data_IF_114949688351
#
_entry.id   IF_114949688351
#
_cell.length_a   1.000
_cell.length_b   1.000
_cell.length_c   1.000
_cell.angle_alpha   90.00
_cell.angle_beta   90.00
_cell.angle_gamma   90.00
#
_symmetry.space_group_name_H-M   'P 1'
#
loop_
_entity.id
_entity.type
_entity.pdbx_description
1 polymer ?
#
# COMPACT_ATOMS: atom_id res chain seq x y z
N UNK A 1 -13.23 3.01 -32.33
CA UNK A 1 -14.29 2.58 -31.92
C UNK A 1 -13.62 1.36 -31.61
N UNK A 2 -13.44 0.84 -30.74
CA UNK A 2 -13.63 -1.05 -30.22
C UNK A 2 -12.10 -0.78 -28.84
N UNK A 3 -12.55 -0.61 -28.04
CA UNK A 3 -11.57 -0.54 -26.91
C UNK A 3 -12.70 -0.31 -25.61
N UNK A 4 -13.91 -1.89 -25.11
CA UNK A 4 -14.11 -1.50 -23.81
C UNK A 4 -14.73 -2.95 -23.78
N UNK A 5 -14.13 -3.60 -23.60
CA UNK A 5 -14.18 -5.68 -22.91
C UNK A 5 -13.72 -6.67 -22.40
N UNK A 6 -12.56 -5.90 -21.68
CA UNK A 6 -11.64 -6.85 -20.87
C UNK A 6 -11.68 -6.46 -19.51
N UNK A 7 -12.79 -5.75 -18.53
CA UNK A 7 -13.63 -5.56 -17.46
C UNK A 7 -14.09 -6.56 -16.84
N UNK A 8 -14.89 -7.38 -18.10
CA UNK A 8 -16.00 -8.10 -17.17
C UNK A 8 -15.48 -9.33 -17.08
N UNK A 9 -14.70 -9.39 -17.29
CA UNK A 9 -13.93 -11.39 -17.05
C UNK A 9 -13.34 -11.48 -16.24
N UNK A 10 -12.41 -10.72 -15.12
CA UNK A 10 -12.10 -10.96 -13.85
C UNK A 10 -13.09 -11.01 -12.74
N UNK A 11 -14.61 -10.65 -13.00
CA UNK A 11 -15.35 -10.95 -11.80
C UNK A 11 -16.09 -12.18 -12.02
N UNK A 12 -15.82 -13.00 -13.11
CA UNK A 12 -16.25 -14.40 -13.32
C UNK A 12 -15.36 -15.61 -12.54
N UNK A 13 -14.48 -15.35 -12.27
CA UNK A 13 -13.46 -16.45 -11.38
C UNK A 13 -13.56 -16.92 -9.82
N UNK A 14 -14.43 -15.65 -9.08
CA UNK A 14 -14.19 -15.42 -7.96
C UNK A 14 -16.02 -16.57 -7.43
N UNK A 15 -16.87 -16.77 -8.21
CA UNK A 15 -17.80 -17.19 -7.34
C UNK A 15 -17.21 -18.40 -5.80
N UNK A 16 -16.56 -19.21 -6.39
CA UNK A 16 -15.95 -20.33 -5.59
C UNK A 16 -14.92 -20.63 -5.01
N UNK A 17 -14.27 -18.92 -4.45
CA UNK A 17 -13.25 -18.81 -3.63
C UNK A 17 -14.07 -18.12 -2.35
N UNK A 18 -15.51 -17.63 -2.59
CA UNK A 18 -16.27 -16.79 -1.28
C UNK A 18 -16.70 -17.89 -0.44
N UNK A 19 -16.78 -19.16 -0.70
CA UNK A 19 -17.47 -20.43 0.20
C UNK A 19 -16.26 -20.75 1.20
N UNK A 20 -15.29 -19.80 0.98
CA UNK A 20 -14.55 -20.52 2.24
C UNK A 20 -13.42 -19.02 2.32
N UNK A 21 -13.80 -17.97 2.38
CA UNK A 21 -13.28 -17.03 2.64
C UNK A 21 -14.02 -16.76 4.11
N UNK A 22 -12.96 -16.83 4.81
CA UNK A 22 -12.30 -15.90 6.66
C UNK A 22 -12.93 -14.23 6.58
N UNK A 23 -12.25 -13.72 5.47
CA UNK A 23 -12.67 -12.43 5.13
C UNK A 23 -12.57 -11.93 3.68
N UNK A 24 -13.70 -10.87 3.59
CA UNK A 24 -13.51 -10.22 2.03
C UNK A 24 -13.56 -8.88 2.13
N UNK A 25 -12.86 -7.91 1.59
CA UNK A 25 -13.37 -6.47 1.37
C UNK A 25 -12.85 -5.59 -0.08
N UNK A 26 -13.59 -4.54 0.27
CA UNK A 26 -13.20 -3.14 -0.56
C UNK A 26 -12.84 -2.33 0.32
N UNK A 27 -11.90 -1.70 -0.46
CA UNK A 27 -11.41 -0.32 0.68
C UNK A 27 -11.18 0.90 -0.34
N UNK A 28 -11.65 1.93 -0.38
CA UNK A 28 -11.26 2.90 -0.82
C UNK A 28 -10.72 4.32 0.01
N UNK A 29 -9.49 4.89 -0.80
CA UNK A 29 -8.63 6.08 0.09
C UNK A 29 -8.27 7.13 -1.03
N UNK A 30 -8.68 8.35 -0.55
CA UNK A 30 -8.46 9.25 -1.24
C UNK A 30 -7.50 10.21 -0.24
N UNK A 31 -5.82 10.27 -0.93
CA UNK A 31 -5.13 11.19 -0.76
C UNK A 31 -4.42 12.62 -0.93
N UNK A 32 -4.27 13.13 0.37
CA UNK A 32 -3.71 14.79 -0.38
C UNK A 32 -2.02 14.91 0.32
N UNK A 33 -1.34 15.37 -0.29
CA UNK A 33 -0.17 15.90 0.00
C UNK A 33 0.56 17.57 0.39
N UNK A 34 0.32 18.22 1.52
CA UNK A 34 0.30 19.13 1.74
C UNK A 34 1.52 20.21 0.41
N UNK A 35 2.70 19.81 0.93
CA UNK A 35 3.78 20.67 -0.05
C UNK A 35 3.97 20.51 -1.67
N UNK A 36 3.30 19.29 -2.11
CA UNK A 36 3.07 18.83 -3.70
C UNK A 36 1.67 19.35 -4.20
N UNK A 37 0.59 19.16 -3.22
CA UNK A 37 -0.47 19.61 -3.15
C UNK A 37 -1.70 18.81 -4.38
N UNK A 38 -0.47 17.83 -4.62
CA UNK A 38 -0.91 16.65 -5.10
C UNK A 38 -2.30 15.45 -4.72
N UNK A 39 -3.17 15.14 -5.45
CA UNK A 39 -4.31 14.13 -4.57
C UNK A 39 -4.18 12.76 -5.54
N UNK A 40 -4.32 11.98 -4.82
CA UNK A 40 -4.72 10.26 -5.23
C UNK A 40 -5.09 9.62 -4.64
N UNK A 41 -5.69 8.47 -5.12
CA UNK A 41 -6.81 7.76 -4.97
C UNK A 41 -6.41 6.20 -4.99
N UNK A 42 -6.43 5.75 -4.29
CA UNK A 42 -6.09 4.43 -4.53
C UNK A 42 -7.81 3.14 -4.14
N UNK A 43 -8.61 2.27 -5.16
CA UNK A 43 -9.48 0.96 -4.36
C UNK A 43 -8.65 -0.13 -4.18
N UNK A 44 -8.55 -0.93 -3.14
CA UNK A 44 -7.92 -1.89 -3.18
C UNK A 44 -9.24 -3.00 -2.37
N UNK A 45 -8.79 -4.45 -3.17
CA UNK A 45 -9.68 -5.52 -2.60
C UNK A 45 -8.77 -6.61 -2.06
N UNK A 46 -9.54 -7.41 -1.09
CA UNK A 46 -8.56 -8.39 -0.96
C UNK A 46 -9.29 -9.64 0.00
N UNK A 47 -9.07 -10.83 0.17
CA UNK A 47 -9.57 -11.44 0.56
C UNK A 47 -8.66 -12.79 1.45
N UNK A 48 -9.05 -13.02 2.23
CA UNK A 48 -8.32 -14.20 3.12
C UNK A 48 -9.25 -15.53 3.16
N UNK A 49 -8.62 -16.92 2.81
CA UNK A 49 -8.79 -17.72 2.74
C UNK A 49 -9.00 -18.69 4.00
N UNK A 50 -9.77 -19.74 4.53
CA UNK A 50 -9.82 -20.32 5.99
C UNK A 50 -8.18 -21.15 6.05
N UNK A 51 -7.80 -21.50 4.75
CA UNK A 51 -6.29 -21.99 4.83
C UNK A 51 -5.07 -20.91 4.98
N UNK A 52 -5.32 -19.61 5.28
CA UNK A 52 -4.30 -18.49 5.77
C UNK A 52 -3.72 -18.00 4.16
N UNK A 53 -4.00 -18.54 3.58
CA UNK A 53 -4.20 -17.95 2.01
C UNK A 53 -4.98 -16.39 1.69
N UNK A 54 -3.99 -15.66 1.55
CA UNK A 54 -4.71 -14.03 1.14
C UNK A 54 -4.16 -13.11 -0.38
N UNK A 55 -5.44 -13.02 -1.10
CA UNK A 55 -5.63 -12.43 -2.00
C UNK A 55 -5.82 -10.89 -1.92
N UNK A 56 -4.74 -9.45 -2.79
CA UNK A 56 -5.19 -8.35 -2.90
C UNK A 56 -4.92 -7.75 -4.08
N UNK A 57 -5.50 -6.81 -4.15
CA UNK A 57 -5.08 -6.00 -5.63
C UNK A 57 -5.47 -4.43 -5.22
N UNK A 58 -4.61 -3.99 -5.81
CA UNK A 58 -5.10 -2.70 -5.71
C UNK A 58 -4.67 -1.41 -7.26
N UNK A 59 -6.08 -0.80 -7.40
CA UNK A 59 -5.62 0.32 -8.48
C UNK A 59 -5.67 1.87 -7.73
N UNK A 60 -4.59 2.13 -8.55
CA UNK A 60 -4.06 3.50 -8.25
C UNK A 60 -4.20 4.68 -9.37
N UNK A 61 -4.21 5.22 -8.32
CA UNK A 61 -4.58 6.55 -9.34
C UNK A 61 -4.13 7.66 -9.03
N UNK A 62 -4.04 9.00 -9.84
CA UNK A 62 -3.12 10.76 -9.06
C UNK A 62 -3.95 11.45 -10.12
N UNK A 63 -4.26 12.60 -10.10
CA UNK A 63 -4.94 13.76 -10.22
C UNK A 63 -3.09 14.45 -11.09
N UNK A 64 -3.11 14.68 -12.64
CA UNK A 64 -2.23 15.48 -13.15
C UNK A 64 -2.00 16.61 -14.21
N UNK A 65 -1.42 16.99 -14.67
CA UNK A 65 -1.65 18.08 -15.77
C UNK A 65 -0.96 19.46 -14.89
N UNK A 66 -1.65 20.12 -15.10
CA UNK A 66 -1.73 21.76 -14.39
C UNK A 66 -2.51 22.15 -13.26
N UNK A 67 -3.80 21.23 -13.08
CA UNK A 67 -4.36 21.40 -12.01
C UNK A 67 -4.65 20.07 -10.73
N UNK A 68 -3.44 19.53 -10.46
CA UNK A 68 -3.19 18.69 -9.75
C UNK A 68 -3.25 18.96 -8.38
N UNK A 69 -3.90 19.50 -7.92
CA UNK A 69 -4.00 20.51 -6.83
C UNK A 69 -5.58 20.61 -6.78
N UNK A 70 -6.14 20.27 -7.75
CA UNK A 70 -7.82 19.99 -7.36
C UNK A 70 -8.33 18.72 -7.44
N UNK A 71 -8.71 18.01 -6.51
CA UNK A 71 -9.49 16.62 -6.41
C UNK A 71 -10.33 16.37 -7.49
N UNK A 72 -10.09 14.97 -8.22
CA UNK A 72 -10.42 14.49 -8.83
C UNK A 72 -10.20 14.99 -10.67
N UNK A 73 -9.60 15.98 -10.74
CA UNK A 73 -9.58 16.80 -12.23
C UNK A 73 -8.53 16.03 -12.39
N UNK A 74 -8.46 15.51 -14.01
CA UNK A 74 -7.33 14.90 -14.68
C UNK A 74 -6.95 13.67 -13.92
N UNK A 75 -8.10 12.79 -13.90
CA UNK A 75 -7.32 11.83 -12.59
C UNK A 75 -7.08 10.53 -14.12
N UNK A 76 -5.53 10.34 -13.69
CA UNK A 76 -4.94 9.01 -14.66
C UNK A 76 -4.42 8.24 -13.70
N UNK A 77 -4.32 6.80 -14.31
CA UNK A 77 -3.97 5.56 -13.84
C UNK A 77 -2.34 6.06 -13.12
N UNK A 78 -1.95 5.31 -11.86
CA UNK A 78 -0.69 5.75 -11.25
C UNK A 78 -0.43 4.00 -10.78
N UNK A 79 -0.62 3.06 -11.41
CA UNK A 79 -0.58 1.31 -11.49
C UNK A 79 -1.37 0.69 -10.46
N UNK A 80 -0.97 -0.42 -10.48
CA UNK A 80 -1.55 -1.34 -10.10
C UNK A 80 -0.56 -2.40 -9.05
N UNK A 81 -1.08 -3.44 -8.11
CA UNK A 81 -0.35 -4.04 -7.54
C UNK A 81 -1.13 -5.45 -7.23
N UNK A 82 -0.50 -6.54 -6.98
CA UNK A 82 -1.41 -7.72 -6.51
C UNK A 82 0.07 -8.46 -5.53
N UNK A 83 -1.05 -8.83 -4.72
CA UNK A 83 -0.09 -9.59 -3.32
C UNK A 83 -1.00 -10.85 -3.23
N UNK A 84 0.16 -12.05 -3.14
CA UNK A 84 0.04 -12.84 -2.38
C UNK A 84 0.21 -13.61 -1.24
N UNK A 85 -0.32 -13.69 0.06
CA UNK A 85 0.40 -13.61 0.98
C UNK A 85 -0.03 -15.23 1.94
N UNK A 86 0.91 -15.56 3.26
CA UNK A 86 -0.06 -16.83 3.98
C UNK A 86 0.11 -16.62 5.12
N UNK A 87 -0.98 -16.73 5.89
CA UNK A 87 -0.69 -16.45 7.51
C UNK A 87 -0.73 -18.23 8.03
N UNK A 88 0.80 -17.90 9.24
CA UNK A 88 0.87 -18.94 9.61
C UNK A 88 0.97 -18.45 11.33
N UNK A 89 0.01 -19.20 11.81
CA UNK A 89 -0.09 -19.11 13.42
C UNK A 89 0.77 -19.85 14.13
N UNK A 90 2.35 -19.72 14.78
CA UNK A 90 2.72 -20.43 15.68
C UNK A 90 2.29 -20.98 16.56
N UNK A 91 1.31 -19.59 17.75
CA UNK A 91 0.36 -20.08 18.47
C UNK A 91 0.07 -18.95 18.99
N UNK A 92 -0.91 -18.82 19.56
CA UNK A 92 -1.99 -17.67 20.00
C UNK A 92 -1.39 -16.34 20.02
N UNK A 93 -0.07 -16.21 20.54
CA UNK A 93 0.56 -14.63 20.10
C UNK A 93 1.63 -14.70 18.90
N UNK A 94 2.02 -15.65 18.08
CA UNK A 94 2.81 -15.38 17.39
C UNK A 94 1.81 -15.75 16.02
N UNK A 95 2.27 -14.54 15.01
CA UNK A 95 1.72 -14.71 13.77
C UNK A 95 2.38 -14.57 12.45
N UNK A 96 3.33 -15.34 11.56
CA UNK A 96 4.06 -15.35 10.12
C UNK A 96 3.75 -14.88 9.21
N UNK A 97 3.50 -13.69 8.29
CA UNK A 97 3.08 -13.86 7.33
C UNK A 97 4.52 -13.28 6.25
N UNK A 98 4.49 -14.47 5.44
CA UNK A 98 5.40 -14.23 3.76
C UNK A 98 4.26 -13.38 3.01
N UNK A 99 5.18 -12.87 2.12
CA UNK A 99 4.08 -12.38 1.03
C UNK A 99 4.70 -12.27 0.09
N UNK A 100 4.34 -11.93 -1.29
CA UNK A 100 5.18 -11.90 -3.33
C UNK A 100 3.79 -11.00 -3.39
N UNK A 101 4.65 -10.13 -4.02
CA UNK A 101 3.85 -8.43 -4.69
C UNK A 101 4.50 -8.40 -5.86
N UNK A 102 3.34 -8.12 -6.95
CA UNK A 102 3.94 -7.56 -8.17
C UNK A 102 3.64 -6.16 -8.30
N UNK A 103 4.34 -4.79 -8.36
CA UNK A 103 3.60 -3.71 -9.14
C UNK A 103 3.83 -2.90 -9.91
N UNK A 104 2.96 -2.52 -10.62
CA UNK A 104 3.35 -2.30 -12.24
C UNK A 104 2.93 -1.02 -12.15
N UNK A 105 4.07 -0.08 -12.36
CA UNK A 105 3.51 1.61 -12.61
C UNK A 105 3.89 1.83 -13.99
N UNK A 106 3.95 3.05 -14.73
CA UNK A 106 3.93 3.65 -16.19
C UNK A 106 5.27 3.00 -16.41
N UNK A 107 6.33 3.15 -15.64
CA UNK A 107 7.66 2.98 -16.36
C UNK A 107 8.72 2.36 -15.18
N UNK A 108 8.05 1.70 -14.76
CA UNK A 108 8.37 0.36 -13.74
C UNK A 108 7.76 -0.83 -13.83
N UNK A 109 8.37 -2.11 -13.11
CA UNK A 109 7.55 -3.18 -12.44
C UNK A 109 8.23 -3.73 -11.40
N UNK A 110 8.15 -3.59 -10.20
CA UNK A 110 8.50 -4.22 -8.52
C UNK A 110 8.17 -5.52 -8.45
N UNK A 111 9.29 -6.47 -8.46
CA UNK A 111 8.96 -7.82 -7.55
C UNK A 111 9.09 -7.11 -6.49
N UNK A 112 7.85 -7.62 -5.29
CA UNK A 112 8.51 -7.61 -3.86
C UNK A 112 8.27 -8.81 -3.19
N UNK A 113 9.30 -9.14 -2.08
CA UNK A 113 9.20 -10.14 -1.26
C UNK A 113 9.24 -9.97 0.05
N UNK A 114 8.41 -10.71 0.98
CA UNK A 114 8.35 -10.03 1.99
C UNK A 114 7.78 -10.76 3.57
N UNK A 115 8.48 -10.45 4.11
CA UNK A 115 8.33 -11.50 5.62
C UNK A 115 7.39 -10.68 6.78
N UNK A 116 6.53 -10.93 7.52
CA UNK A 116 6.28 -10.01 8.29
C UNK A 116 5.58 -10.87 9.80
N UNK A 117 6.02 -10.75 10.38
CA UNK A 117 6.01 -10.91 12.47
C UNK A 117 5.37 -10.21 13.28
N UNK A 118 3.90 -11.08 13.23
CA UNK A 118 3.20 -10.03 14.44
C UNK A 118 2.98 -10.66 15.71
N UNK A 119 2.86 -10.12 16.78
CA UNK A 119 3.11 -10.17 18.23
C UNK A 119 1.68 -9.62 18.83
N UNK A 120 0.73 -10.36 19.40
CA UNK A 120 -0.30 -10.09 20.14
C UNK A 120 0.15 -10.04 21.39
N UNK A 121 0.41 -8.85 22.26
CA UNK A 121 0.49 -8.43 23.30
C UNK A 121 0.06 -8.44 24.00
N UNK A 122 -1.40 -7.85 23.73
CA UNK A 122 -2.76 -8.11 24.91
C UNK A 122 -3.82 -8.41 23.63
N UNK A 123 -4.91 -8.64 24.21
CA UNK A 123 -6.50 -8.75 23.23
C UNK A 123 -6.70 -7.63 22.34
N UNK A 124 -5.83 -6.35 22.98
CA UNK A 124 -6.00 -5.30 22.26
C UNK A 124 -5.09 -4.61 21.54
N UNK A 125 -3.77 -4.93 21.75
CA UNK A 125 -2.21 -4.55 21.47
C UNK A 125 -1.50 -5.27 20.64
N UNK A 126 -1.10 -4.73 19.68
CA UNK A 126 -0.40 -6.06 18.74
C UNK A 126 0.98 -5.36 18.20
N UNK A 127 1.90 -5.49 17.91
CA UNK A 127 2.92 -5.15 17.33
C UNK A 127 3.57 -6.03 16.09
N UNK A 128 3.87 -5.63 15.22
CA UNK A 128 4.53 -6.16 13.91
C UNK A 128 5.55 -5.78 13.78
N UNK A 129 6.22 -6.30 13.04
CA UNK A 129 7.43 -5.84 12.15
C UNK A 129 7.40 -6.81 10.84
N UNK A 130 7.93 -5.78 9.63
CA UNK A 130 8.39 -6.81 8.17
C UNK A 130 9.68 -6.14 7.83
N UNK A 131 10.32 -7.31 7.65
CA UNK A 131 11.36 -7.07 5.94
C UNK A 131 10.73 -7.38 4.92
N UNK A 132 11.17 -6.23 3.70
CA UNK A 132 10.79 -6.52 2.71
C UNK A 132 11.61 -5.96 1.46
N UNK A 133 12.17 -7.10 0.32
CA UNK A 133 12.99 -6.39 -0.60
C UNK A 133 12.03 -6.07 -1.49
N UNK A 134 12.43 -4.80 -2.41
CA UNK A 134 11.58 -4.77 -3.50
C UNK A 134 12.73 -4.48 -4.61
N UNK A 135 12.61 -5.65 -5.83
CA UNK A 135 13.79 -5.57 -7.45
C UNK A 135 13.32 -4.72 -8.14
N UNK A 136 13.38 -3.76 -8.81
CA UNK A 136 12.33 -2.60 -9.49
C UNK A 136 12.97 -2.91 -10.90
N UNK A 137 12.60 -3.49 -11.79
CA UNK A 137 12.94 -3.54 -13.31
C UNK A 137 12.28 -2.12 -14.29
N UNK A 138 13.26 -1.36 -14.60
CA UNK A 138 13.00 -0.08 -15.25
C UNK A 138 12.72 -0.25 -16.50
N UNK A 139 11.55 0.22 -17.11
CA UNK A 139 11.34 0.10 -19.02
C UNK A 139 12.48 1.53 -19.11
N UNK A 140 13.51 0.75 -19.82
CA UNK A 140 14.62 1.57 -20.11
C UNK A 140 14.09 2.68 -21.51
N UNK A 141 12.97 1.99 -22.17
CA UNK A 141 12.68 2.81 -23.36
C UNK A 141 11.77 4.55 -23.10
N UNK A 142 12.07 4.39 -21.95
CA UNK A 142 10.78 5.11 -20.86
C UNK A 142 11.65 6.43 -20.01
N UNK A 143 13.01 5.60 -19.71
CA UNK A 143 13.91 6.06 -18.56
C UNK A 143 14.31 7.40 -19.38
N UNK A 144 14.44 8.84 -18.67
CA UNK A 144 14.68 10.03 -19.25
C UNK A 144 16.17 9.94 -19.96
N UNK A 145 17.15 9.84 -20.88
CA UNK A 145 18.14 9.50 -21.27
C UNK A 145 19.11 10.72 -20.31
N UNK A 146 18.50 11.70 -20.37
CA UNK A 146 19.55 12.38 -19.51
C UNK A 146 19.64 12.49 -18.32
N UNK A 147 19.21 11.24 -17.79
CA UNK A 147 19.05 10.80 -16.12
C UNK A 147 20.86 10.29 -16.08
N UNK A 148 21.24 10.43 -15.06
CA UNK A 148 22.69 9.64 -14.64
C UNK A 148 22.67 8.37 -14.47
N UNK A 149 23.60 7.48 -15.47
CA UNK A 149 23.43 5.61 -15.80
C UNK A 149 23.51 4.94 -14.58
N UNK A 150 23.53 5.58 -13.09
CA UNK A 150 23.27 4.82 -11.64
C UNK A 150 21.65 4.67 -11.31
N UNK A 151 20.89 5.74 -12.26
CA UNK A 151 19.59 5.82 -12.13
C UNK A 151 18.85 4.97 -13.63
N UNK A 152 19.29 4.75 -14.15
CA UNK A 152 19.22 4.06 -15.32
C UNK A 152 18.99 2.67 -15.34
N UNK A 153 19.48 2.05 -14.52
CA UNK A 153 19.86 0.52 -13.57
C UNK A 153 18.58 0.30 -13.34
N UNK A 154 18.38 -1.10 -12.99
CA UNK A 154 17.39 -1.85 -12.58
C UNK A 154 17.75 -1.63 -10.73
N UNK A 155 16.37 -1.32 -10.37
CA UNK A 155 16.48 -0.62 -8.70
C UNK A 155 16.63 -1.92 -7.63
N UNK A 156 17.03 -1.54 -6.57
CA UNK A 156 16.52 -2.66 -5.42
C UNK A 156 16.55 -1.44 -4.67
N UNK A 157 15.14 -1.96 -3.32
CA UNK A 157 14.77 -1.11 -2.13
C UNK A 157 14.51 -2.48 -0.99
N UNK A 158 15.48 -2.59 0.09
CA UNK A 158 15.45 -2.62 1.45
C UNK A 158 14.55 -2.16 2.46
N UNK A 159 13.15 -2.62 2.73
CA UNK A 159 12.42 -2.13 3.66
C UNK A 159 11.82 -2.49 4.45
N UNK A 160 12.00 -1.79 5.59
CA UNK A 160 11.66 -2.42 7.41
C UNK A 160 10.65 -1.26 7.58
N UNK A 161 9.50 -2.34 7.75
CA UNK A 161 8.44 -1.78 8.70
C UNK A 161 8.30 -1.65 10.19
N UNK A 162 7.58 -1.30 10.84
CA UNK A 162 6.95 -1.84 12.54
C UNK A 162 6.21 -0.77 12.87
N UNK A 163 4.90 -1.65 13.27
CA UNK A 163 3.34 -1.53 13.62
C UNK A 163 3.31 -1.24 14.78
N UNK A 164 2.32 -0.60 15.52
CA UNK A 164 1.80 -0.28 16.92
C UNK A 164 0.51 -0.61 16.48
N UNK A 165 -0.46 -1.81 16.69
CA UNK A 165 -1.89 -1.50 16.43
C UNK A 165 -2.71 -1.68 17.87
N UNK A 166 -4.15 -0.89 18.15
CA UNK A 166 -4.66 -0.58 19.61
C UNK A 166 -6.10 -0.89 19.13
N UNK A 167 -6.53 -1.49 19.38
CA UNK A 167 -8.20 -1.84 19.22
C UNK A 167 -8.92 -1.64 20.59
N UNK A 168 -9.55 -0.52 20.49
CA UNK A 168 -10.40 -0.58 21.71
C UNK A 168 -11.22 -1.41 21.93
N UNK A 169 -12.20 -1.75 23.00
CA UNK A 169 -12.79 -2.76 23.71
C UNK A 169 -14.51 -1.94 22.69
N UNK A 170 -14.06 -0.44 22.63
CA UNK A 170 -15.16 0.32 21.63
C UNK A 170 -15.25 0.16 20.14
N UNK A 171 -15.77 1.07 19.71
CA UNK A 171 -15.55 0.81 17.73
C UNK A 171 -14.16 1.46 17.24
N UNK A 172 -13.38 2.25 18.18
CA UNK A 172 -12.23 2.69 17.40
C UNK A 172 -11.03 1.60 17.84
N UNK A 173 -10.29 1.90 16.60
CA UNK A 173 -8.30 1.21 16.69
C UNK A 173 -7.88 2.59 16.04
N UNK A 174 -6.59 2.10 16.46
CA UNK A 174 -5.69 2.88 15.88
C UNK A 174 -4.37 2.11 15.64
N UNK A 175 -3.86 2.79 14.33
CA UNK A 175 -2.38 1.96 14.11
C UNK A 175 -1.18 3.17 14.07
N UNK A 176 -0.35 2.83 14.07
CA UNK A 176 1.17 3.44 14.07
C UNK A 176 1.77 2.81 13.17
N UNK A 177 2.60 3.44 12.19
CA UNK A 177 3.03 2.63 11.21
C UNK A 177 4.68 3.50 11.06
N UNK A 178 5.75 2.89 11.70
CA UNK A 178 7.09 3.57 11.01
C UNK A 178 7.44 2.71 10.05
N UNK A 179 8.74 2.96 8.92
CA UNK A 179 8.92 3.13 7.62
C UNK A 179 9.95 3.07 7.48
N UNK A 180 11.19 2.05 7.71
CA UNK A 180 12.21 3.10 6.94
C UNK A 180 13.36 2.23 5.61
N UNK A 181 13.49 2.91 4.88
CA UNK A 181 14.29 2.42 3.61
C UNK A 181 15.37 2.61 3.53
N UNK A 182 16.09 1.66 2.76
CA UNK A 182 17.14 1.40 2.25
C UNK A 182 17.84 0.72 0.59
N UNK A 183 18.31 1.73 -0.72
CA UNK A 183 18.09 1.44 -1.64
C UNK A 183 19.45 1.66 -2.22
N UNK A 184 19.16 1.05 -3.50
CA UNK A 184 20.69 1.43 -4.31
C UNK A 184 20.75 2.43 -5.27
N UNK A 185 19.64 3.58 -4.96
CA UNK A 185 19.56 5.00 -5.55
C UNK A 185 19.12 6.16 -4.97
N UNK A 186 19.28 7.30 -5.32
CA UNK A 186 18.54 8.36 -4.31
C UNK A 186 17.26 8.50 -3.92
N UNK A 187 17.15 8.45 -2.69
CA UNK A 187 15.81 8.60 -2.57
C UNK A 187 15.33 9.97 -0.97
N UNK A 188 16.00 10.38 -0.85
CA UNK A 188 16.07 11.25 -0.32
C UNK A 188 16.66 12.17 0.48
N UNK A 189 16.88 13.24 0.34
CA UNK A 189 18.54 14.60 0.82
C UNK A 189 19.41 13.89 0.29
N UNK A 190 19.68 13.38 -1.07
CA UNK A 190 20.52 12.83 -2.26
C UNK A 190 21.36 11.73 -1.19
N UNK A 191 20.84 11.44 -0.13
CA UNK A 191 21.18 9.61 0.31
C UNK A 191 20.03 8.22 -0.02
N UNK A 192 20.44 7.28 0.01
CA UNK A 192 19.62 6.19 0.16
C UNK A 192 18.73 5.83 0.80
N UNK A 193 18.89 6.56 1.60
CA UNK A 193 17.93 6.27 2.51
C UNK A 193 16.84 6.91 2.80
N UNK A 194 15.73 6.74 3.27
CA UNK A 194 14.37 7.55 3.86
C UNK A 194 13.37 6.95 5.12
N UNK A 195 12.88 7.83 5.20
CA UNK A 195 11.53 7.14 6.37
C UNK A 195 10.15 7.21 6.14
N UNK A 196 9.10 7.14 6.62
CA UNK A 196 7.51 7.57 6.63
C UNK A 196 6.89 6.98 7.67
N UNK A 197 6.76 8.28 8.46
CA UNK A 197 5.38 7.66 9.41
C UNK A 197 3.80 7.66 8.98
N UNK A 198 3.23 6.90 9.41
CA UNK A 198 1.83 6.99 9.62
C UNK A 198 0.85 6.92 10.62
N UNK A 199 0.05 7.45 10.83
CA UNK A 199 -1.27 7.55 12.23
C UNK A 199 -2.47 6.77 11.34
N UNK A 200 -3.07 6.38 11.50
CA UNK A 200 -4.47 5.74 11.62
C UNK A 200 -5.53 5.59 12.27
N UNK A 201 -6.92 5.93 12.41
CA UNK A 201 -7.58 6.43 13.35
C UNK A 201 -9.37 5.94 12.25
N UNK A 202 -9.04 4.67 12.74
CA UNK A 202 -10.52 3.70 12.28
C UNK A 202 -11.82 3.59 13.28
N UNK A 203 -12.70 4.01 12.59
CA UNK A 203 -13.88 3.74 13.09
C UNK A 203 -14.72 2.31 12.87
N UNK A 204 -15.10 1.68 13.45
CA UNK A 204 -16.33 0.57 13.34
C UNK A 204 -17.44 1.02 13.31
N UNK A 205 -18.30 1.46 12.39
CA UNK A 205 -19.64 1.90 12.05
C UNK A 205 -20.59 0.97 12.34
N UNK A 206 -20.11 -0.34 11.82
CA UNK A 206 -21.19 -1.22 11.91
C UNK A 206 -20.51 -2.65 11.64
N UNK A 207 -20.90 -3.91 11.40
CA UNK A 207 -19.88 -4.93 10.86
C UNK A 207 -19.27 -5.16 9.15
N UNK A 208 -20.13 -4.16 8.70
CA UNK A 208 -19.76 -3.86 7.36
C UNK A 208 -18.45 -3.01 6.87
N UNK A 209 -18.80 -1.52 7.86
CA UNK A 209 -18.40 -0.17 7.37
C UNK A 209 -17.55 0.27 8.13
N UNK A 210 -16.26 0.70 8.24
CA UNK A 210 -15.14 0.84 8.57
C UNK A 210 -14.58 2.06 8.04
N UNK A 211 -14.75 3.66 8.17
CA UNK A 211 -14.13 5.11 7.81
C UNK A 211 -13.04 4.71 8.53
N UNK A 212 -12.14 5.59 7.87
CA UNK A 212 -10.78 6.09 8.72
C UNK A 212 -10.18 7.41 7.93
N UNK A 213 -9.21 7.77 9.15
CA UNK A 213 -8.52 8.99 8.49
C UNK A 213 -6.99 8.41 8.97
N UNK A 214 -6.12 9.10 7.85
CA UNK A 214 -4.88 8.91 8.45
C UNK A 214 -4.10 9.90 8.13
N UNK A 215 -2.76 10.46 8.66
CA UNK A 215 -1.99 11.42 8.84
C UNK A 215 -0.67 10.95 8.63
N UNK A 216 0.53 11.11 7.73
CA UNK A 216 1.36 10.71 7.57
C UNK A 216 2.66 11.81 7.10
N UNK A 217 4.07 11.55 7.17
CA UNK A 217 4.80 12.56 7.16
C UNK A 217 5.65 11.32 5.93
N UNK A 218 5.78 12.38 5.11
CA UNK A 218 6.63 11.83 4.00
C UNK A 218 7.25 12.62 3.35
N UNK A 219 8.85 12.09 2.38
CA UNK A 219 9.49 13.24 2.09
C UNK A 219 8.69 13.89 0.67
N UNK A 220 9.32 15.10 0.11
CA UNK A 220 8.47 16.26 -1.04
C UNK A 220 9.61 15.67 -1.70
N UNK A 221 10.40 15.07 -1.94
CA UNK A 221 11.29 14.90 -3.44
C UNK A 221 12.33 14.11 -2.94
N UNK A 222 13.49 14.04 -3.87
CA UNK A 222 14.89 12.98 -3.63
C UNK A 222 15.62 13.98 -3.17
N UNK A 223 15.80 15.65 -3.86
CA UNK A 223 16.94 16.12 -3.75
C UNK A 223 17.53 17.21 -2.26
N UNK A 224 16.11 17.38 -1.72
CA UNK A 224 16.37 17.79 -0.59
C UNK A 224 15.95 17.03 1.20
N UNK A 225 16.05 17.96 2.08
CA UNK A 225 15.48 17.56 3.39
C UNK A 225 13.97 17.87 3.97
N UNK A 226 13.13 18.13 2.72
CA UNK A 226 12.33 18.67 2.99
C UNK A 226 11.10 17.44 3.17
N UNK A 227 10.16 17.76 4.17
CA UNK A 227 8.99 16.76 4.43
C UNK A 227 8.01 17.41 4.06
N UNK A 228 6.51 16.30 4.37
CA UNK A 228 5.41 16.86 3.76
C UNK A 228 4.25 16.02 4.67
N UNK A 229 3.29 16.72 5.12
CA UNK A 229 1.95 15.92 5.43
C UNK A 229 1.52 15.04 4.54
N UNK A 230 0.65 13.81 4.62
CA UNK A 230 0.24 13.47 4.01
C UNK A 230 -1.12 12.86 4.62
N UNK A 231 -2.42 13.81 4.28
CA UNK A 231 -3.32 13.62 4.75
C UNK A 231 -4.29 12.66 3.76
N UNK A 232 -5.16 11.19 4.20
CA UNK A 232 -5.75 10.53 3.56
C UNK A 232 -7.69 10.20 4.79
N UNK A 233 -8.36 9.86 3.40
CA UNK A 233 -9.47 9.76 3.96
C UNK A 233 -10.20 8.40 3.63
N UNK A 234 -11.03 8.02 3.62
CA UNK A 234 -11.31 6.08 3.29
C UNK A 234 -12.04 6.08 3.94
N UNK A 235 -12.93 4.88 3.25
CA UNK A 235 -13.86 4.14 4.22
C UNK A 235 -13.33 2.30 3.57
N UNK A 236 -13.26 1.06 4.50
CA UNK A 236 -13.61 -0.02 4.15
C UNK A 236 -15.04 -0.73 4.50
N UNK A 237 -15.33 -1.19 3.29
CA UNK A 237 -16.50 -2.12 3.44
C UNK A 237 -16.23 -3.75 3.53
N UNK A 238 -16.43 -4.84 4.06
CA UNK A 238 -16.30 -5.77 4.53
C UNK A 238 -17.53 -6.62 4.06
N UNK A 239 -17.16 -7.43 3.79
CA UNK A 239 -18.32 -8.49 3.03
C UNK A 239 -18.99 -9.67 4.39
N UNK A 240 -17.53 -10.04 4.79
CA UNK A 240 -17.76 -11.15 5.13
C UNK A 240 -17.07 -10.77 7.05
#
# INVERSE_FOLDING_TARGET
MKKSFALLSLAALFPSAWTHADSAYINYRHQYAESTRMHADRVKFGTRLDSGWGFEGELKYKTAGDRQDVAFDNTVGNGHELTVSYQHKLNDKWLLTPSLALESIERSTAYKMGLKVGYKVTDQLTLSGRYRYDSIKLDRDRVNRDMPDNQMNDQSVDRYDVWVNYATKGPWSYEYQFTYFDADYIRYDNDKTDYEQNAAFKYKWDKNWVPFFEVGDIKVNSEDDKRQLRLRVGVQYNFL
#
